data_IF_456382528178
#
_entry.id   IF_456382528178
#
_cell.length_a   1.000
_cell.length_b   1.000
_cell.length_c   1.000
_cell.angle_alpha   90.00
_cell.angle_beta   90.00
_cell.angle_gamma   90.00
#
_symmetry.space_group_name_H-M   'P 1'
#
loop_
_entity.id
_entity.type
_entity.pdbx_description
1 polymer ?
#
# COMPACT_ATOMS: atom_id res chain seq x y z
N UNK A 1 -4.42 8.99 2.59
CA UNK A 1 -4.83 8.41 4.15
C UNK A 1 -5.26 7.03 3.24
N UNK A 2 -4.74 5.62 3.74
CA UNK A 2 -4.33 4.53 3.21
C UNK A 2 -5.72 3.91 3.92
N UNK A 3 -6.64 3.30 2.71
CA UNK A 3 -7.61 2.30 2.90
C UNK A 3 -7.55 0.73 2.43
N UNK A 4 -7.38 0.36 1.32
CA UNK A 4 -7.16 -0.44 0.55
C UNK A 4 -5.57 -1.13 0.34
N UNK A 5 -5.49 -2.27 -0.43
CA UNK A 5 -3.95 -2.51 -0.79
C UNK A 5 -3.63 -1.66 -2.07
N UNK A 6 -4.88 -1.15 -3.02
CA UNK A 6 -5.11 -0.75 -3.98
C UNK A 6 -4.04 0.54 -3.63
N UNK A 7 -3.80 1.01 -2.22
CA UNK A 7 -3.16 2.16 -2.64
C UNK A 7 -1.82 2.19 -2.20
N UNK A 8 -1.32 1.20 -1.39
CA UNK A 8 0.15 0.81 -1.93
C UNK A 8 0.52 0.61 -3.27
N UNK A 9 -0.37 0.03 -4.13
CA UNK A 9 0.59 -0.79 -5.53
C UNK A 9 -0.01 0.08 -6.43
N UNK A 10 -0.49 1.44 -5.93
CA UNK A 10 -0.84 2.62 -6.82
C UNK A 10 0.60 3.46 -6.68
N UNK A 11 1.30 3.84 -5.50
CA UNK A 11 2.44 3.65 -5.60
C UNK A 11 3.47 3.73 -6.00
N UNK A 12 3.44 2.02 -5.57
CA UNK A 12 4.06 1.13 -6.23
C UNK A 12 4.60 1.07 -7.89
N UNK A 13 3.20 1.25 -8.05
CA UNK A 13 3.14 1.40 -9.95
C UNK A 13 3.77 3.23 -10.31
N UNK A 14 3.32 3.34 -9.87
CA UNK A 14 3.67 5.41 -10.52
C UNK A 14 5.17 5.10 -10.12
N UNK A 15 5.83 4.31 -9.10
CA UNK A 15 7.25 4.71 -8.76
C UNK A 15 7.78 4.03 -10.09
N UNK A 16 7.66 3.21 -10.51
CA UNK A 16 8.00 2.03 -11.97
C UNK A 16 7.83 3.17 -13.14
N UNK A 17 6.34 3.76 -13.02
CA UNK A 17 5.87 4.65 -14.68
C UNK A 17 7.25 5.60 -14.29
N UNK A 18 7.47 6.34 -13.46
CA UNK A 18 8.38 7.51 -13.19
C UNK A 18 10.06 6.99 -13.14
N UNK A 19 10.38 5.55 -13.32
CA UNK A 19 11.38 5.49 -13.92
C UNK A 19 12.43 5.65 -12.94
N UNK A 20 11.66 5.56 -11.73
CA UNK A 20 12.91 5.54 -9.94
C UNK A 20 13.23 4.27 -9.86
N UNK A 21 14.79 4.23 -10.35
CA UNK A 21 15.85 3.18 -10.47
C UNK A 21 15.89 2.44 -9.09
N UNK A 22 15.46 2.96 -8.25
CA UNK A 22 15.33 2.32 -6.55
C UNK A 22 14.24 2.73 -6.05
N UNK A 23 13.03 1.63 -6.03
CA UNK A 23 11.94 2.21 -5.84
C UNK A 23 12.02 2.53 -4.08
N UNK A 24 11.61 3.43 -3.47
CA UNK A 24 11.08 3.43 -1.96
C UNK A 24 9.94 2.73 -1.42
N UNK A 25 10.46 2.42 -0.24
CA UNK A 25 9.33 1.67 0.35
C UNK A 25 8.03 2.24 0.38
N UNK A 26 7.43 1.66 0.03
CA UNK A 26 5.48 2.50 0.17
C UNK A 26 5.44 2.13 1.44
N UNK A 27 5.02 2.89 2.46
CA UNK A 27 4.88 2.19 3.86
C UNK A 27 3.01 2.66 4.08
N UNK A 28 2.19 2.08 4.00
CA UNK A 28 0.63 2.61 4.51
C UNK A 28 0.39 3.49 5.62
N UNK A 29 -0.09 4.65 5.83
CA UNK A 29 -0.49 5.51 7.44
C UNK A 29 -2.16 5.11 7.30
N UNK A 30 -2.12 3.59 8.00
CA UNK A 30 -3.78 3.94 8.33
C UNK A 30 -3.99 4.79 9.56
N UNK A 31 -5.15 5.71 9.85
CA UNK A 31 -5.75 7.18 10.19
C UNK A 31 -6.62 7.14 10.97
N UNK A 32 -7.73 6.21 10.32
CA UNK A 32 -9.03 6.38 11.01
C UNK A 32 -9.68 5.00 11.54
N UNK A 33 -10.66 5.31 12.69
CA UNK A 33 -10.95 3.58 13.21
C UNK A 33 -11.12 2.46 12.62
N UNK A 34 -12.11 2.74 11.34
CA UNK A 34 -12.62 1.52 9.97
C UNK A 34 -11.47 1.21 9.76
N UNK A 35 -10.07 2.09 9.05
CA UNK A 35 -8.92 1.78 8.62
C UNK A 35 -7.88 0.99 9.06
N UNK A 36 -8.19 1.15 10.85
CA UNK A 36 -7.33 0.57 11.35
C UNK A 36 -7.81 -0.89 11.74
N UNK A 37 -9.33 -0.93 11.94
CA UNK A 37 -9.80 -2.64 12.17
C UNK A 37 -9.74 -3.22 10.61
N UNK A 38 -9.62 -2.38 9.25
CA UNK A 38 -9.55 -3.11 7.99
C UNK A 38 -7.85 -3.83 8.16
N UNK A 39 -7.09 -2.39 8.62
CA UNK A 39 -5.15 -2.73 8.21
C UNK A 39 -4.88 -4.04 8.13
N UNK A 40 -5.17 -5.06 9.10
CA UNK A 40 -4.61 -6.39 9.27
C UNK A 40 -4.99 -7.21 7.85
N UNK A 41 -6.05 -7.15 7.20
CA UNK A 41 -6.87 -7.77 6.22
C UNK A 41 -6.05 -7.15 4.82
N UNK A 42 -5.81 -5.95 5.18
CA UNK A 42 -5.54 -5.07 4.03
C UNK A 42 -3.86 -5.86 4.05
N UNK A 43 -3.15 -5.13 4.66
CA UNK A 43 -1.80 -6.18 4.83
C UNK A 43 -1.45 -7.66 4.40
N UNK A 44 -2.35 -9.03 5.19
CA UNK A 44 -2.39 -10.17 4.74
C UNK A 44 -2.78 -10.05 2.99
N UNK A 45 -3.85 -9.35 2.65
CA UNK A 45 -3.73 -9.20 0.95
C UNK A 45 -2.41 -8.54 0.28
N UNK A 46 -1.88 -7.77 1.01
CA UNK A 46 -0.87 -7.35 0.23
C UNK A 46 0.15 -8.84 0.26
N UNK A 47 0.49 -9.42 1.20
CA UNK A 47 1.67 -10.28 1.36
C UNK A 47 1.25 -11.48 0.52
N UNK A 48 -0.20 -11.85 0.34
CA UNK A 48 -0.51 -12.99 -0.44
C UNK A 48 -0.94 -12.64 -2.41
N UNK A 49 -0.11 -11.63 -2.57
CA UNK A 49 0.08 -11.28 -4.22
C UNK A 49 1.63 -11.50 -4.32
N UNK A 50 1.62 -12.34 -5.21
CA UNK A 50 2.55 -13.21 -6.07
C UNK A 50 3.41 -12.26 -6.84
#
# INVERSE_FOLDING_TARGET
MATAPSDVLAVELLQRECHVKKPLRVVPLFEKLADLEAAPAAVARLFSID
#
